data_IF_332374870239
#
_entry.id   IF_332374870239
#
_cell.length_a   1.000
_cell.length_b   1.000
_cell.length_c   1.000
_cell.angle_alpha   90.00
_cell.angle_beta   90.00
_cell.angle_gamma   90.00
#
_symmetry.space_group_name_H-M   'P 1'
#
loop_
_entity.id
_entity.type
_entity.pdbx_description
1 polymer ?
#
# COMPACT_ATOMS: atom_id res chain seq x y z
N UNK A 1 -10.06 32.19 -7.16
CA UNK A 1 -10.19 31.47 -6.17
C UNK A 1 -8.70 31.02 -5.28
N UNK A 2 -7.81 31.64 -5.09
CA UNK A 2 -6.46 31.16 -4.61
C UNK A 2 -6.38 30.41 -3.57
N UNK A 3 -5.94 29.08 -4.10
CA UNK A 3 -5.44 27.63 -3.19
C UNK A 3 -4.44 28.31 -2.07
N UNK A 4 -4.33 28.84 -0.71
CA UNK A 4 -3.44 29.41 -0.59
C UNK A 4 -2.53 27.78 -0.47
N UNK A 5 -1.34 28.20 -1.16
CA UNK A 5 -0.72 26.57 -1.05
C UNK A 5 -0.07 26.60 0.42
N UNK A 6 -0.64 25.42 0.92
CA UNK A 6 0.15 24.97 2.19
C UNK A 6 1.36 24.85 2.72
N UNK A 7 1.99 25.53 3.41
CA UNK A 7 3.43 25.92 3.34
C UNK A 7 3.83 24.31 3.82
N UNK A 8 4.99 24.04 3.23
CA UNK A 8 5.18 22.34 3.27
C UNK A 8 5.64 21.93 4.66
N UNK A 9 5.35 20.80 5.20
CA UNK A 9 5.92 20.16 6.85
C UNK A 9 7.25 20.08 6.28
N UNK A 10 7.77 19.38 7.85
CA UNK A 10 9.13 18.90 7.89
C UNK A 10 9.24 17.62 6.58
N UNK A 11 8.28 16.88 6.40
CA UNK A 11 8.68 15.42 5.74
C UNK A 11 8.48 15.83 4.51
N UNK A 12 7.95 17.02 4.28
CA UNK A 12 7.75 17.80 2.65
C UNK A 12 9.11 18.10 2.32
N UNK A 13 9.37 18.85 3.53
CA UNK A 13 10.55 19.65 3.20
C UNK A 13 12.51 18.62 3.14
N UNK A 14 12.20 18.03 3.45
CA UNK A 14 12.90 17.00 3.56
C UNK A 14 12.88 16.02 2.53
N UNK A 15 12.01 15.78 2.12
CA UNK A 15 11.89 14.45 0.91
C UNK A 15 11.63 15.11 -0.16
N UNK A 16 11.19 16.51 -0.75
CA UNK A 16 11.44 16.99 -1.44
C UNK A 16 12.59 17.08 -2.97
N UNK A 17 13.47 17.68 -2.21
CA UNK A 17 15.24 17.96 -2.99
C UNK A 17 15.61 16.63 -3.05
N UNK A 18 14.97 15.45 -2.42
CA UNK A 18 15.78 14.47 -2.77
C UNK A 18 14.78 12.65 -2.71
N UNK A 19 13.30 13.34 -3.39
CA UNK A 19 12.29 12.63 -4.06
C UNK A 19 12.53 11.52 -4.39
N UNK A 20 13.15 11.38 -5.25
CA UNK A 20 13.82 9.60 -6.47
C UNK A 20 14.84 9.23 -5.26
N UNK A 21 15.46 9.75 -4.82
CA UNK A 21 16.80 8.59 -3.93
C UNK A 21 15.80 8.44 -3.26
N UNK A 22 15.24 9.36 -1.94
CA UNK A 22 14.19 8.81 -1.10
C UNK A 22 13.15 7.26 -1.48
N UNK A 23 12.36 7.71 -2.88
CA UNK A 23 11.69 6.49 -3.35
C UNK A 23 12.24 5.20 -3.49
N UNK A 24 13.49 5.29 -4.28
CA UNK A 24 14.30 4.32 -4.38
C UNK A 24 14.92 3.57 -3.47
N UNK A 25 15.57 4.05 -2.41
CA UNK A 25 15.70 3.61 -0.95
C UNK A 25 14.65 2.95 -0.44
N UNK A 26 12.96 3.45 -0.41
CA UNK A 26 11.79 2.76 0.13
C UNK A 26 11.88 1.66 -0.84
N UNK A 27 11.76 2.00 -2.00
CA UNK A 27 11.09 0.16 -3.16
C UNK A 27 12.28 -0.32 -2.97
N UNK A 28 13.09 -0.23 -3.16
CA UNK A 28 14.49 -1.19 -2.70
C UNK A 28 14.63 -2.14 -1.21
N UNK A 29 14.17 -1.37 -0.22
CA UNK A 29 14.46 -1.54 1.01
C UNK A 29 13.05 -2.55 1.33
N UNK A 30 12.02 -2.39 1.12
CA UNK A 30 11.10 -3.34 1.36
C UNK A 30 10.26 -4.46 0.83
N UNK A 31 10.97 -4.14 -0.44
CA UNK A 31 10.69 -6.14 -1.09
C UNK A 31 12.15 -7.05 -1.15
N UNK A 32 11.99 -7.84 -1.36
CA UNK A 32 13.13 -9.24 -1.37
C UNK A 32 14.26 -9.09 -2.45
N UNK A 33 13.77 -8.70 -3.84
CA UNK A 33 14.60 -8.57 -4.94
C UNK A 33 15.27 -6.67 -4.91
N UNK A 34 15.44 -6.03 -4.11
CA UNK A 34 15.53 -4.80 -4.68
C UNK A 34 15.03 -4.25 -5.18
N UNK A 35 15.65 -3.21 -6.50
CA UNK A 35 14.89 -2.18 -7.17
C UNK A 35 15.30 -2.55 -8.59
N UNK A 36 16.11 -4.74 -8.41
CA UNK A 36 15.99 -5.52 -9.60
C UNK A 36 14.40 -6.22 -9.69
N UNK A 37 13.60 -6.09 -8.65
CA UNK A 37 12.37 -6.40 -8.84
C UNK A 37 11.03 -5.80 -9.74
N UNK A 38 11.58 -4.64 -9.95
CA UNK A 38 10.95 -3.16 -10.71
C UNK A 38 11.47 -3.62 -12.27
N UNK A 39 10.14 -3.70 -13.17
CA UNK A 39 10.83 -3.52 -14.51
C UNK A 39 11.30 -2.05 -14.76
N UNK A 40 11.88 -1.92 -15.36
CA UNK A 40 12.74 -0.50 -15.72
C UNK A 40 11.66 0.94 -16.02
N UNK A 41 10.41 0.15 -16.69
CA UNK A 41 9.55 1.13 -17.33
C UNK A 41 8.62 1.49 -15.91
N UNK A 42 8.41 0.37 -15.05
CA UNK A 42 7.02 0.86 -14.29
C UNK A 42 7.90 1.53 -13.04
N UNK A 43 9.49 1.74 -12.50
CA UNK A 43 10.35 2.15 -11.76
C UNK A 43 10.35 3.89 -12.27
N UNK A 44 10.50 4.01 -13.56
CA UNK A 44 10.70 5.34 -14.20
C UNK A 44 9.35 5.45 -14.50
N UNK A 45 8.56 5.37 -13.90
CA UNK A 45 6.69 5.81 -14.28
C UNK A 45 6.61 6.09 -12.79
N UNK A 46 6.80 5.14 -11.75
CA UNK A 46 7.15 5.89 -10.32
C UNK A 46 7.34 6.59 -9.95
N UNK A 47 9.02 7.38 -10.53
CA UNK A 47 9.73 8.00 -10.26
C UNK A 47 9.25 9.33 -10.56
N UNK A 48 9.09 9.69 -12.14
CA UNK A 48 7.86 10.70 -12.84
C UNK A 48 6.45 10.61 -12.13
N UNK A 49 5.69 9.88 -11.30
CA UNK A 49 5.05 10.47 -10.57
C UNK A 49 4.99 11.01 -9.26
N UNK A 50 6.37 10.19 -8.29
CA UNK A 50 6.37 10.09 -6.93
C UNK A 50 7.48 11.52 -6.79
N UNK A 51 7.88 12.05 -7.82
CA UNK A 51 8.73 12.98 -7.91
C UNK A 51 8.29 14.53 -8.13
N UNK A 52 6.99 14.95 -7.47
CA UNK A 52 6.08 15.93 -8.18
C UNK A 52 5.71 16.44 -6.30
N UNK A 53 5.75 17.68 -6.23
CA UNK A 53 5.50 18.57 -5.13
C UNK A 53 4.10 17.82 -4.25
N UNK A 54 3.07 17.96 -5.39
CA UNK A 54 1.43 17.77 -4.97
C UNK A 54 1.72 16.21 -4.58
N UNK A 55 2.48 14.99 -5.27
CA UNK A 55 2.43 13.51 -4.61
C UNK A 55 3.14 13.33 -3.54
N UNK A 56 4.29 14.26 -3.63
CA UNK A 56 5.06 13.86 -2.16
C UNK A 56 4.06 14.47 -0.40
N UNK A 57 3.54 15.89 -1.20
CA UNK A 57 2.58 16.64 -0.07
C UNK A 57 1.24 15.22 0.20
N UNK A 58 0.62 14.45 -1.12
CA UNK A 58 -0.25 13.77 -0.79
C UNK A 58 0.31 12.56 0.27
N UNK A 59 0.99 11.82 -0.24
CA UNK A 59 1.92 10.45 0.31
C UNK A 59 1.68 10.85 1.60
N UNK A 60 2.11 12.48 2.09
CA UNK A 60 2.36 12.50 3.46
C UNK A 60 1.24 12.88 4.18
N UNK A 61 -0.10 13.64 3.52
CA UNK A 61 -0.88 13.53 4.06
C UNK A 61 -2.38 12.20 4.28
N UNK A 62 -1.59 11.01 3.64
CA UNK A 62 -2.07 9.67 3.77
C UNK A 62 -1.53 9.43 5.24
N UNK A 63 -0.22 9.45 5.15
CA UNK A 63 0.46 8.99 6.67
C UNK A 63 -0.41 9.95 7.88
N UNK A 64 -0.52 11.22 7.43
CA UNK A 64 -1.18 12.08 8.66
C UNK A 64 -2.54 11.48 8.92
N UNK A 65 -3.26 11.34 8.06
CA UNK A 65 -4.80 10.80 7.56
C UNK A 65 -4.47 9.10 8.89
N UNK A 66 -4.12 8.27 8.49
CA UNK A 66 -3.77 6.82 8.67
C UNK A 66 -3.36 7.15 10.53
N UNK A 67 -2.92 8.46 11.16
CA UNK A 67 -2.72 8.25 12.33
C UNK A 67 -3.26 9.05 12.94
N UNK A 68 -4.81 9.80 12.59
CA UNK A 68 -5.26 10.53 13.11
C UNK A 68 -7.20 10.36 12.70
N UNK A 69 -7.61 10.47 11.35
CA UNK A 69 -8.96 10.68 11.03
C UNK A 69 -9.33 8.83 10.94
N UNK A 70 -8.58 8.59 9.79
CA UNK A 70 -8.92 7.26 9.33
C UNK A 70 -8.85 6.62 10.78
N UNK A 71 -8.31 6.57 11.82
CA UNK A 71 -9.01 5.51 12.98
C UNK A 71 -10.09 6.24 13.46
N UNK A 72 -10.62 7.64 13.34
CA UNK A 72 -11.45 7.96 13.90
C UNK A 72 -13.24 7.24 13.41
N UNK A 73 -12.82 7.10 11.87
CA UNK A 73 -13.96 6.31 10.93
C UNK A 73 -13.48 5.02 11.07
N UNK A 74 -12.36 4.42 11.25
CA UNK A 74 -12.82 2.82 11.52
C UNK A 74 -13.26 2.55 12.86
N UNK A 75 -13.18 3.07 13.82
CA UNK A 75 -13.74 3.21 15.22
C UNK A 75 -15.02 2.90 15.10
N UNK A 76 -15.47 4.47 14.64
CA UNK A 76 -17.10 4.72 13.99
C UNK A 76 -18.09 3.18 13.16
N UNK A 77 -17.30 2.93 11.83
CA UNK A 77 -17.51 1.85 11.76
C UNK A 77 -17.38 0.31 11.93
N UNK A 78 -16.65 0.21 13.11
CA UNK A 78 -16.75 -1.04 13.78
C UNK A 78 -18.04 -0.72 14.92
N UNK A 79 -17.84 0.22 15.55
CA UNK A 79 -19.03 0.82 16.51
C UNK A 79 -20.97 0.69 15.71
N UNK A 80 -20.63 1.08 14.70
CA UNK A 80 -21.95 0.42 13.52
C UNK A 80 -22.23 -1.01 13.39
N UNK A 81 -21.24 -1.59 13.50
CA UNK A 81 -21.30 -2.84 12.89
C UNK A 81 -21.11 -3.25 11.18
N UNK A 82 -20.71 -2.01 10.87
CA UNK A 82 -20.33 -2.02 8.78
C UNK A 82 -19.54 -2.71 8.59
N UNK A 83 -19.57 -3.62 7.71
CA UNK A 83 -18.71 -4.56 6.99
C UNK A 83 -18.75 -4.89 5.80
N UNK A 84 -17.48 -5.27 5.17
CA UNK A 84 -17.44 -5.82 3.82
C UNK A 84 -18.53 -6.85 3.36
N UNK A 85 -19.65 -6.19 2.00
CA UNK A 85 -20.31 -6.85 1.66
C UNK A 85 -20.10 -8.27 0.43
N UNK A 86 -18.92 -7.94 0.25
CA UNK A 86 -18.27 -8.55 -1.20
C UNK A 86 -17.38 -9.40 -0.49
N UNK A 87 -17.16 -10.54 -1.92
CA UNK A 87 -15.94 -11.66 -1.56
C UNK A 87 -14.41 -10.89 -1.63
N UNK A 88 -13.79 -11.24 -0.72
CA UNK A 88 -12.40 -10.79 -0.22
C UNK A 88 -10.97 -11.41 -0.92
N UNK A 89 -10.13 -10.73 -1.28
CA UNK A 89 -8.91 -11.58 -1.66
C UNK A 89 -8.08 -10.94 -0.64
N UNK A 90 -7.77 -11.84 -0.13
CA UNK A 90 -6.27 -11.48 0.95
C UNK A 90 -5.03 -12.10 0.13
N UNK A 91 -4.01 -10.98 0.01
CA UNK A 91 -2.88 -11.36 -0.36
C UNK A 91 -1.58 -10.72 0.21
N UNK A 92 -0.40 -11.16 0.69
CA UNK A 92 0.82 -10.70 1.43
C UNK A 92 1.94 -11.51 1.22
N UNK A 93 2.78 -10.60 1.44
CA UNK A 93 4.39 -11.37 1.44
C UNK A 93 4.40 -11.94 2.51
N UNK A 94 4.85 -13.61 2.35
CA UNK A 94 5.60 -14.15 3.15
C UNK A 94 6.74 -13.74 4.17
N UNK A 95 7.44 -12.67 3.45
CA UNK A 95 8.89 -12.21 4.35
C UNK A 95 8.51 -10.72 4.58
N UNK A 96 7.56 -10.34 4.61
CA UNK A 96 7.27 -9.20 5.07
C UNK A 96 6.76 -8.90 6.16
N UNK A 97 6.50 -7.59 6.84
CA UNK A 97 6.62 -6.96 8.57
C UNK A 97 4.74 -7.98 8.87
N UNK A 98 4.06 -7.85 8.00
CA UNK A 98 2.95 -8.65 7.70
C UNK A 98 2.73 -9.51 8.45
N UNK A 99 3.04 -10.42 7.57
CA UNK A 99 3.23 -12.01 7.77
C UNK A 99 4.04 -12.13 9.10
N UNK A 100 4.60 -11.43 9.63
CA UNK A 100 5.69 -12.12 10.59
C UNK A 100 4.42 -11.38 12.30
N UNK A 101 3.79 -10.59 11.83
CA UNK A 101 3.18 -9.81 13.26
C UNK A 101 1.62 -10.12 13.33
N UNK A 102 1.18 -10.59 12.28
CA UNK A 102 -0.36 -10.80 11.59
C UNK A 102 -0.98 -11.77 11.25
N UNK A 103 -1.96 -11.96 11.89
CA UNK A 103 -2.78 -13.07 11.29
C UNK A 103 -3.66 -12.66 9.88
N UNK A 104 -3.63 -11.85 8.66
CA UNK A 104 -3.88 -11.43 8.08
C UNK A 104 -5.23 -11.86 7.84
N UNK A 105 -5.82 -13.05 7.57
CA UNK A 105 -7.09 -13.78 6.97
C UNK A 105 -7.91 -13.98 8.18
N UNK A 106 -7.07 -13.89 9.57
CA UNK A 106 -8.57 -13.65 10.65
C UNK A 106 -8.92 -11.75 10.98
N UNK A 107 -7.91 -11.34 10.47
CA UNK A 107 -8.23 -9.76 10.77
C UNK A 107 -9.09 -9.43 9.69
N UNK A 108 -9.04 -9.80 8.45
CA UNK A 108 -9.73 -9.66 7.51
C UNK A 108 -10.96 -10.27 7.20
N UNK A 109 -11.49 -11.19 8.03
CA UNK A 109 -12.70 -12.37 8.46
C UNK A 109 -13.37 -11.26 9.03
N UNK A 110 -13.00 -10.71 10.37
CA UNK A 110 -13.36 -9.59 11.45
C UNK A 110 -14.40 -8.51 10.68
N UNK A 111 -13.59 -8.36 9.30
CA UNK A 111 -14.07 -6.95 8.93
C UNK A 111 -15.33 -7.43 7.73
N UNK A 112 -15.18 -8.11 6.96
CA UNK A 112 -16.22 -9.16 6.34
C UNK A 112 -17.44 -9.62 6.62
N UNK A 113 -18.46 -9.40 5.78
CA UNK A 113 -19.60 -10.49 5.82
C UNK A 113 -19.75 -11.16 5.09
N UNK A 114 -18.79 -11.70 4.03
CA UNK A 114 -18.76 -12.26 2.99
C UNK A 114 -17.84 -13.23 3.10
N UNK A 115 -17.85 -14.37 1.93
CA UNK A 115 -16.43 -15.15 2.03
C UNK A 115 -15.03 -14.39 2.06
N UNK A 116 -14.16 -14.36 2.67
CA UNK A 116 -12.13 -14.15 2.99
C UNK A 116 -11.90 -15.22 2.29
N UNK A 117 -11.00 -15.30 1.19
CA UNK A 117 -9.58 -16.13 1.02
C UNK A 117 -8.45 -15.58 0.52
N UNK A 118 -7.56 -16.18 0.83
CA UNK A 118 -6.41 -15.39 0.26
C UNK A 118 -4.98 -15.95 0.93
N UNK A 119 -3.69 -15.95 0.89
CA UNK A 119 -2.44 -16.66 0.44
C UNK A 119 -0.82 -15.73 0.91
N UNK A 120 -0.54 -16.36 1.60
CA UNK A 120 0.63 -15.71 1.91
C UNK A 120 1.97 -16.20 0.34
N UNK A 121 2.30 -14.63 -0.17
CA UNK A 121 3.13 -14.91 -1.58
C UNK A 121 4.77 -15.11 -0.95
N UNK A 122 5.51 -15.79 -1.69
CA UNK A 122 6.53 -16.04 -1.67
C UNK A 122 7.46 -14.53 -1.87
N UNK A 123 7.28 -13.65 -1.36
CA UNK A 123 7.78 -12.26 -2.00
C UNK A 123 7.91 -11.23 -0.65
N UNK A 124 8.58 -10.21 -0.59
CA UNK A 124 8.30 -8.79 0.21
C UNK A 124 6.82 -7.84 0.65
N UNK A 125 7.17 -7.00 0.32
CA UNK A 125 5.85 -5.77 0.44
C UNK A 125 5.23 -6.06 -0.89
N UNK A 126 6.28 -5.74 -2.16
CA UNK A 126 5.57 -5.15 -3.30
C UNK A 126 5.29 -6.82 -4.38
N UNK A 127 4.35 -7.47 -3.65
CA UNK A 127 3.98 -8.51 -4.08
C UNK A 127 3.43 -8.55 -6.17
N UNK A 128 3.30 -7.96 -6.52
CA UNK A 128 2.84 -7.26 -7.69
C UNK A 128 4.18 -7.42 -8.71
N UNK A 129 5.12 -6.66 -7.99
CA UNK A 129 6.52 -6.41 -8.48
C UNK A 129 7.50 -7.55 -8.95
N UNK A 130 7.40 -7.95 -7.30
CA UNK A 130 8.41 -9.22 -7.15
C UNK A 130 7.81 -10.56 -7.97
N UNK A 131 6.48 -10.66 -8.38
CA UNK A 131 5.36 -11.98 -8.64
C UNK A 131 4.36 -11.47 -9.10
N UNK A 132 4.88 -10.53 -10.68
CA UNK A 132 3.94 -10.09 -11.39
C UNK A 132 2.95 -11.60 -11.89
N UNK A 133 3.74 -12.14 -12.54
CA UNK A 133 3.03 -13.28 -13.16
C UNK A 133 1.96 -14.36 -12.22
N UNK A 134 2.69 -14.64 -10.85
CA UNK A 134 1.81 -15.24 -9.89
C UNK A 134 0.36 -14.35 -9.65
N UNK A 135 0.88 -13.06 -9.19
CA UNK A 135 -0.58 -12.43 -8.69
C UNK A 135 -1.50 -12.17 -9.73
N UNK A 136 -1.22 -12.15 -11.12
CA UNK A 136 -2.03 -11.59 -11.63
C UNK A 136 -3.25 -12.86 -12.20
N UNK A 137 -2.53 -14.25 -12.01
CA UNK A 137 -2.98 -15.19 -11.89
C UNK A 137 -3.84 -15.54 -11.32
N UNK A 138 -3.90 -15.23 -9.69
CA UNK A 138 -4.35 -15.63 -8.45
C UNK A 138 -5.58 -14.26 -8.42
N UNK A 139 -5.68 -13.12 -8.94
CA UNK A 139 -6.38 -12.46 -9.82
C UNK A 139 -7.60 -12.65 -10.49
N UNK A 140 -6.78 -13.29 -11.33
CA UNK A 140 -7.78 -13.73 -12.77
C UNK A 140 -8.97 -15.07 -12.17
N UNK A 141 -8.39 -15.67 -11.22
CA UNK A 141 -8.68 -16.79 -10.19
C UNK A 141 -10.01 -16.19 -9.95
N UNK A 142 -9.65 -15.17 -8.77
CA UNK A 142 -10.59 -15.02 -7.96
C UNK A 142 -12.02 -14.19 -9.22
N UNK A 143 -11.55 -13.48 -9.86
CA UNK A 143 -12.47 -12.95 -10.55
C UNK A 143 -13.29 -13.40 -11.72
N UNK A 144 -13.01 -14.71 -11.82
CA UNK A 144 -13.85 -15.73 -12.90
C UNK A 144 -14.75 -16.50 -11.99
N UNK A 145 -13.84 -16.87 -10.90
CA UNK A 145 -15.15 -17.92 -9.57
C UNK A 145 -16.38 -17.89 -9.82
#
# INVERSE_FOLDING_TARGET
MMIAEATPSVPETMIGPNAKVWLQITLGGWGTGGLDSFEPQALAEYDRCFCRAESIHAACEDYRASAGIDLEHDRASRAAGERIGCDTLVLWGERGVVHRLFDPLALWRAQCAAGVEGEAMPAGHFIPEELSGPTAERLRRFFRA
#
